data_IF_048765244831
#
_entry.id   IF_048765244831
#
_cell.length_a   1.000
_cell.length_b   1.000
_cell.length_c   1.000
_cell.angle_alpha   90.00
_cell.angle_beta   90.00
_cell.angle_gamma   90.00
#
_symmetry.space_group_name_H-M   'P 1'
#
loop_
_entity.id
_entity.type
_entity.pdbx_description
1 polymer ?
#
# COMPACT_ATOMS: atom_id res chain seq x y z
N UNK A 1 -7.78 27.35 -12.21
CA UNK A 1 -5.83 26.73 -12.01
C UNK A 1 -6.21 25.61 -12.11
N UNK A 2 -6.31 24.40 -12.88
CA UNK A 2 -6.38 23.14 -12.55
C UNK A 2 -4.83 22.55 -12.18
N UNK A 3 -4.19 22.70 -10.70
CA UNK A 3 -2.76 21.93 -10.39
C UNK A 3 -2.52 20.78 -11.25
N UNK A 4 -1.47 20.91 -12.03
CA UNK A 4 -1.10 20.02 -12.88
C UNK A 4 -0.45 18.80 -11.38
N UNK A 5 -1.33 17.76 -11.72
CA UNK A 5 -0.59 16.86 -10.39
C UNK A 5 0.26 16.04 -10.87
N UNK A 6 1.03 16.10 -9.81
CA UNK A 6 2.23 15.20 -10.56
C UNK A 6 2.63 14.19 -10.32
N UNK A 7 3.61 13.13 -10.75
CA UNK A 7 3.13 11.61 -10.72
C UNK A 7 2.98 11.19 -9.17
N UNK A 8 3.55 11.78 -8.45
CA UNK A 8 3.44 11.11 -7.19
C UNK A 8 1.53 11.47 -6.56
N UNK A 9 1.10 12.82 -6.42
CA UNK A 9 -0.18 12.80 -6.63
C UNK A 9 -1.23 12.23 -7.65
N UNK A 10 -0.65 11.65 -8.40
CA UNK A 10 -1.85 10.88 -9.25
C UNK A 10 -1.65 9.39 -8.81
N UNK A 11 -0.51 9.08 -8.39
CA UNK A 11 -0.14 7.63 -7.12
C UNK A 11 -0.97 7.70 -6.00
N UNK A 12 -1.07 8.96 -5.36
CA UNK A 12 -1.95 9.06 -4.36
C UNK A 12 -3.69 9.15 -4.90
N UNK A 13 -4.02 9.92 -5.85
CA UNK A 13 -5.41 9.65 -5.94
C UNK A 13 -5.81 8.83 -6.45
N UNK A 14 -4.70 7.92 -7.11
CA UNK A 14 -4.85 6.52 -7.84
C UNK A 14 -5.45 5.65 -6.48
N UNK A 15 -4.35 5.96 -5.16
CA UNK A 15 -4.50 4.90 -4.30
C UNK A 15 -6.07 5.13 -3.85
N UNK A 16 -6.37 6.35 -3.73
CA UNK A 16 -7.89 6.60 -2.77
C UNK A 16 -8.94 6.02 -3.87
N UNK A 17 -8.94 5.47 -5.01
CA UNK A 17 -9.57 5.38 -5.98
C UNK A 17 -10.00 3.72 -5.17
N UNK A 18 -9.22 3.32 -4.70
CA UNK A 18 -9.45 1.32 -4.36
C UNK A 18 -10.61 1.52 -3.68
N UNK A 19 -10.77 2.56 -2.48
CA UNK A 19 -11.54 2.38 -1.81
C UNK A 19 -12.93 3.18 -2.34
N UNK A 20 -14.05 2.52 -2.10
CA UNK A 20 -15.04 2.96 -2.88
C UNK A 20 -16.57 3.47 -2.26
N UNK A 21 -16.05 3.41 -0.77
CA UNK A 21 -16.61 4.17 0.45
C UNK A 21 -15.98 5.41 0.74
N UNK A 22 -16.67 6.45 1.06
CA UNK A 22 -15.90 7.94 1.38
C UNK A 22 -15.58 7.77 2.87
N UNK A 23 -16.16 6.75 3.27
CA UNK A 23 -15.62 7.03 4.94
C UNK A 23 -14.29 5.79 4.88
N UNK A 24 -14.25 4.82 3.71
CA UNK A 24 -12.43 4.08 3.30
C UNK A 24 -11.64 5.19 2.70
N UNK A 25 -12.25 5.76 1.87
CA UNK A 25 -11.45 7.00 1.52
C UNK A 25 -10.35 8.03 2.53
N UNK A 26 -11.43 8.19 3.25
CA UNK A 26 -10.93 9.75 4.22
C UNK A 26 -10.34 9.02 5.71
N UNK A 27 -10.20 7.61 5.61
CA UNK A 27 -9.20 6.82 6.74
C UNK A 27 -8.03 6.33 5.58
N UNK A 28 -8.74 6.31 4.90
CA UNK A 28 -7.03 5.88 3.53
C UNK A 28 -6.42 7.14 3.85
N UNK A 29 -6.71 8.12 3.41
CA UNK A 29 -6.19 9.06 3.19
C UNK A 29 -5.08 9.61 4.63
N UNK A 30 -5.79 9.49 5.35
CA UNK A 30 -5.00 9.64 6.73
C UNK A 30 -3.79 8.86 6.89
N UNK A 31 -3.98 7.55 6.75
CA UNK A 31 -3.10 6.43 6.73
C UNK A 31 -1.91 6.82 5.68
N UNK A 32 -2.48 7.27 4.32
CA UNK A 32 -1.45 8.18 3.58
C UNK A 32 -0.36 9.13 4.40
N UNK A 33 -1.50 10.10 4.71
CA UNK A 33 -0.49 11.41 5.26
C UNK A 33 0.35 10.45 6.42
N UNK A 34 -0.04 10.14 7.28
CA UNK A 34 0.40 9.81 8.37
C UNK A 34 1.93 8.86 7.70
N UNK A 35 1.75 8.06 6.67
CA UNK A 35 2.77 7.40 6.17
C UNK A 35 3.68 8.62 5.16
N UNK A 36 3.44 9.25 4.47
CA UNK A 36 4.27 10.84 3.89
C UNK A 36 4.95 11.55 5.23
N UNK A 37 4.17 11.67 6.27
CA UNK A 37 5.25 12.84 6.87
C UNK A 37 6.08 11.38 7.65
N UNK A 38 6.39 10.99 7.53
CA UNK A 38 7.30 10.06 7.59
C UNK A 38 7.48 9.68 9.15
N UNK A 39 6.51 9.94 10.02
CA UNK A 39 7.42 10.12 11.05
C UNK A 39 7.51 9.03 12.13
N UNK A 40 8.14 7.72 11.95
CA UNK A 40 8.65 6.90 12.04
C UNK A 40 7.87 6.02 13.31
N UNK A 41 6.45 6.77 13.58
CA UNK A 41 5.78 6.48 14.39
C UNK A 41 4.75 4.62 14.42
N UNK A 42 5.61 4.08 14.96
CA UNK A 42 4.30 2.36 14.97
C UNK A 42 3.24 2.70 14.50
N UNK A 43 2.46 3.46 15.58
CA UNK A 43 0.99 4.11 15.91
C UNK A 43 0.64 5.05 15.01
N UNK A 44 -0.29 5.35 14.59
CA UNK A 44 -1.62 6.37 14.20
C UNK A 44 -1.63 7.19 14.99
N UNK A 45 -0.98 6.94 16.53
CA UNK A 45 -1.25 8.09 17.91
C UNK A 45 -1.09 9.63 17.23
N UNK A 46 0.12 9.77 16.33
CA UNK A 46 0.11 11.11 15.68
C UNK A 46 -0.67 11.77 14.70
N UNK A 47 -1.32 11.08 14.70
CA UNK A 47 -3.10 11.26 13.84
C UNK A 47 -4.09 12.33 14.75
N UNK A 48 -4.18 13.82 14.29
CA UNK A 48 -4.86 14.57 14.83
C UNK A 48 -6.30 14.33 14.09
N UNK A 49 -6.37 13.93 12.71
CA UNK A 49 -7.52 13.31 12.08
C UNK A 49 -8.67 12.30 12.24
N UNK A 50 -8.44 11.34 12.67
CA UNK A 50 -8.66 10.22 13.34
C UNK A 50 -8.35 9.35 14.48
N UNK A 51 -9.00 8.87 15.21
CA UNK A 51 -8.45 8.28 16.32
C UNK A 51 -8.22 7.02 15.84
N UNK A 52 -6.87 6.19 16.82
CA UNK A 52 -5.91 5.07 16.49
C UNK A 52 -7.41 3.97 16.33
N UNK A 53 -8.02 4.02 17.61
CA UNK A 53 -8.85 2.82 17.26
C UNK A 53 -10.08 2.83 15.68
N UNK A 54 -10.04 3.99 15.50
CA UNK A 54 -11.04 4.52 14.04
C UNK A 54 -10.01 3.79 12.79
N UNK A 55 -8.94 4.10 12.96
CA UNK A 55 -7.81 3.51 12.16
C UNK A 55 -7.12 2.20 12.07
N UNK A 56 -7.32 1.57 13.37
CA UNK A 56 -7.35 0.15 13.37
C UNK A 56 -8.48 -0.48 13.44
N UNK A 57 -9.62 0.04 13.08
CA UNK A 57 -11.02 -0.73 13.09
C UNK A 57 -11.06 -0.81 11.25
N UNK A 58 -10.44 0.27 11.09
CA UNK A 58 -10.57 0.45 9.13
C UNK A 58 -9.35 -0.40 8.38
N UNK A 59 -8.45 -0.67 9.41
CA UNK A 59 -7.24 -1.62 8.46
C UNK A 59 -7.44 -3.19 8.59
N UNK A 60 -8.52 -3.73 10.10
CA UNK A 60 -8.15 -4.82 10.45
C UNK A 60 -9.71 -5.36 9.97
N UNK A 61 -10.87 -4.85 10.57
CA UNK A 61 -12.36 -5.07 10.60
C UNK A 61 -12.87 -4.24 9.60
N UNK A 62 -12.59 -3.92 8.53
CA UNK A 62 -13.71 -3.37 7.52
C UNK A 62 -13.00 -3.57 5.86
N UNK A 63 -14.35 -4.21 5.57
CA UNK A 63 -14.12 -4.99 4.22
C UNK A 63 -13.90 -4.03 3.18
N UNK A 64 -12.28 -3.49 2.98
CA UNK A 64 -11.91 -3.05 1.82
C UNK A 64 -11.02 -4.09 1.25
N UNK A 65 -10.39 -3.65 -0.12
CA UNK A 65 -9.25 -4.68 -0.93
C UNK A 65 -7.99 -4.20 -0.76
N UNK A 66 -7.52 -5.05 -0.25
CA UNK A 66 -5.61 -4.31 -0.14
C UNK A 66 -5.03 -5.14 -1.34
N UNK A 67 -5.71 -6.22 -2.18
CA UNK A 67 -5.37 -6.42 -3.70
C UNK A 67 -5.77 -5.29 -4.35
N UNK A 68 -6.90 -4.67 -4.32
CA UNK A 68 -7.27 -3.85 -5.22
C UNK A 68 -6.10 -2.66 -5.17
N UNK A 69 -6.01 -2.01 -3.76
CA UNK A 69 -4.52 -1.14 -3.78
C UNK A 69 -3.22 -1.47 -4.09
N UNK A 70 -3.14 -2.88 -4.23
CA UNK A 70 -2.12 -3.35 -4.67
C UNK A 70 -2.04 -3.46 -6.13
N UNK A 71 -3.13 -4.16 -7.00
CA UNK A 71 -3.54 -3.53 -8.20
C UNK A 71 -3.16 -1.81 -8.98
N UNK A 72 -3.59 -0.76 -8.05
CA UNK A 72 -4.27 0.47 -8.79
C UNK A 72 -2.67 0.80 -8.44
N UNK A 73 -2.18 0.75 -7.96
CA UNK A 73 -0.26 0.84 -7.41
C UNK A 73 0.42 -0.13 -8.61
N UNK A 74 0.56 -1.10 -8.42
CA UNK A 74 1.10 -1.83 -9.98
C UNK A 74 0.94 -1.30 -11.33
N UNK A 75 -0.83 -0.97 -11.70
CA UNK A 75 -1.06 -0.27 -12.93
C UNK A 75 -0.48 1.04 -13.21
N UNK A 76 -0.10 2.07 -12.30
CA UNK A 76 0.08 3.35 -12.06
C UNK A 76 1.90 3.30 -12.45
N UNK A 77 2.54 2.78 -11.61
CA UNK A 77 4.11 1.80 -12.13
C UNK A 77 3.89 1.62 -13.28
N UNK A 78 2.89 0.76 -14.26
CA UNK A 78 3.14 0.31 -15.32
C UNK A 78 2.64 1.44 -16.34
N UNK A 79 1.60 2.42 -16.27
CA UNK A 79 1.38 3.73 -16.95
C UNK A 79 2.29 4.31 -16.98
N UNK A 80 3.18 4.66 -15.45
CA UNK A 80 4.24 5.43 -15.53
C UNK A 80 5.16 5.21 -16.67
N UNK A 81 5.79 3.61 -15.92
CA UNK A 81 6.98 3.34 -17.50
C UNK A 81 6.33 3.60 -19.14
N UNK A 82 5.29 3.22 -19.39
CA UNK A 82 4.86 3.47 -20.62
C UNK A 82 4.93 4.60 -20.84
N UNK A 83 4.62 5.61 -20.20
CA UNK A 83 4.28 7.14 -20.49
C UNK A 83 5.90 7.59 -20.62
N UNK A 84 6.76 7.10 -19.88
CA UNK A 84 8.38 7.38 -20.10
C UNK A 84 8.88 7.12 -21.77
N UNK A 85 8.32 5.74 -21.73
CA UNK A 85 8.57 5.26 -23.61
C UNK A 85 8.00 6.00 -24.51
N UNK A 86 7.10 6.65 -24.69
CA UNK A 86 6.22 8.00 -25.57
C UNK A 86 6.98 8.64 -26.13
N UNK A 87 6.89 8.52 -27.62
CA UNK A 87 8.09 9.79 -28.22
C UNK A 87 9.21 9.33 -28.09
N UNK A 88 10.12 8.11 -27.76
CA UNK A 88 11.72 8.15 -27.79
C UNK A 88 11.41 7.30 -29.05
N UNK A 89 12.22 7.53 -30.02
CA UNK A 89 12.78 7.36 -31.17
C UNK A 89 14.23 6.42 -31.00
N UNK A 90 14.46 5.21 -32.55
CA UNK A 90 15.70 4.64 -32.30
C UNK A 90 14.98 3.18 -31.11
N UNK A 91 16.55 2.61 -30.68
CA UNK A 91 16.33 1.30 -30.19
C UNK A 91 15.50 1.21 -28.85
N UNK A 92 14.57 -0.08 -28.52
CA UNK A 92 13.92 -0.10 -27.35
C UNK A 92 15.43 0.08 -26.07
N UNK A 93 14.68 0.38 -24.85
CA UNK A 93 15.09 0.72 -23.93
C UNK A 93 15.19 -0.86 -22.80
N UNK A 94 16.79 -1.29 -23.01
CA UNK A 94 17.29 -2.70 -22.00
C UNK A 94 15.96 -2.20 -21.00
N UNK A 95 15.35 -3.40 -20.55
CA UNK A 95 14.63 -3.09 -18.93
C UNK A 95 15.29 -3.91 -17.68
N UNK A 96 15.50 -3.87 -17.31
CA UNK A 96 15.85 -4.90 -15.82
C UNK A 96 15.05 -5.10 -14.83
N UNK A 97 14.97 -6.29 -14.82
CA UNK A 97 13.47 -6.47 -13.89
C UNK A 97 14.47 -7.53 -12.43
N UNK A 98 14.38 -6.82 -11.25
CA UNK A 98 14.60 -7.32 -10.17
C UNK A 98 13.86 -8.05 -9.09
N UNK A 99 13.68 -9.42 -9.31
CA UNK A 99 12.65 -9.92 -8.65
C UNK A 99 13.56 -10.69 -7.20
N UNK A 100 12.75 -10.33 -6.22
CA UNK A 100 13.72 -10.77 -5.27
C UNK A 100 12.22 -11.41 -3.89
N UNK A 101 12.57 -12.43 -2.81
CA UNK A 101 11.72 -12.54 -2.25
C UNK A 101 12.03 -12.18 -1.04
N UNK A 102 11.00 -11.51 0.04
CA UNK A 102 11.63 -10.93 1.24
C UNK A 102 10.36 -11.65 2.45
N UNK A 103 10.79 -12.18 3.46
CA UNK A 103 10.03 -12.68 4.12
C UNK A 103 9.40 -11.41 5.37
N UNK A 104 8.40 -11.19 5.79
CA UNK A 104 7.65 -10.07 7.02
C UNK A 104 7.22 -10.71 7.99
N UNK A 105 7.81 -10.95 8.84
CA UNK A 105 8.54 -11.64 9.95
C UNK A 105 6.96 -11.16 11.24
N UNK A 106 6.00 -12.19 11.24
CA UNK A 106 4.52 -11.82 11.64
C UNK A 106 4.59 -11.75 13.47
N UNK A 107 4.53 -10.98 13.91
CA UNK A 107 4.45 -11.17 15.51
C UNK A 107 2.76 -10.53 16.33
N UNK A 108 2.85 -11.50 17.01
CA UNK A 108 1.17 -11.72 18.01
C UNK A 108 0.51 -12.61 17.37
N UNK A 109 -0.81 -12.33 17.98
CA UNK A 109 -2.14 -13.39 17.78
C UNK A 109 -2.57 -13.33 16.59
N UNK A 110 -2.38 -14.11 15.51
CA UNK A 110 -3.46 -14.41 14.70
C UNK A 110 -3.86 -15.37 14.78
N UNK A 111 -5.31 -15.52 15.41
CA UNK A 111 -6.38 -17.40 15.38
C UNK A 111 -6.86 -17.36 14.22
N UNK A 112 -6.51 -16.60 13.20
CA UNK A 112 -6.98 -16.85 11.94
C UNK A 112 -5.90 -17.85 11.30
N UNK A 113 -4.30 -17.82 11.53
CA UNK A 113 -3.36 -18.61 11.32
C UNK A 113 -3.02 -19.96 11.74
N UNK A 114 -4.03 -20.24 12.94
CA UNK A 114 -4.00 -21.26 13.77
C UNK A 114 -4.27 -22.45 12.73
N UNK A 115 -3.62 -23.58 13.11
CA UNK A 115 -3.41 -24.57 12.30
C UNK A 115 -2.13 -24.37 11.13
N UNK A 116 -1.73 -22.86 10.55
CA UNK A 116 -1.48 -22.86 9.65
C UNK A 116 0.02 -22.72 10.27
N UNK A 117 0.41 -22.31 11.19
CA UNK A 117 1.47 -22.20 12.22
C UNK A 117 1.97 -23.59 12.20
N UNK A 118 2.88 -23.79 11.25
CA UNK A 118 3.58 -25.74 11.61
C UNK A 118 4.73 -25.46 12.33
N UNK A 119 5.49 -26.11 13.00
CA UNK A 119 7.04 -26.66 13.29
C UNK A 119 7.30 -27.47 12.71
N UNK A 120 8.88 -27.13 11.68
CA UNK A 120 9.41 -27.38 11.11
C UNK A 120 10.95 -27.62 11.69
N UNK A 121 11.14 -28.71 11.83
CA UNK A 121 12.82 -28.93 13.12
C UNK A 121 12.73 -28.62 13.73
N UNK A 122 11.37 -28.57 14.61
CA UNK A 122 11.52 -27.66 16.09
C UNK A 122 11.92 -26.27 16.05
N UNK A 123 11.57 -25.65 14.73
CA UNK A 123 11.54 -23.93 14.33
C UNK A 123 10.38 -23.82 13.78
N UNK A 124 9.35 -23.03 14.75
CA UNK A 124 8.58 -22.61 14.18
C UNK A 124 8.21 -21.86 13.43
N UNK A 125 7.27 -21.86 12.33
CA UNK A 125 7.45 -20.99 11.29
C UNK A 125 6.83 -19.88 11.31
N UNK A 126 7.55 -18.66 11.63
CA UNK A 126 6.93 -17.19 11.41
C UNK A 126 7.18 -16.63 10.44
#
# INVERSE_FOLDING_TARGET
>A
MKQKINRAGQLYSDMLTACPRKQHRDNMQVVLSCFLEALGISRFHASTAKSPGAISRFLNHQNWSLRTLIRTIRQHALRTFQDSLRGRRGRPPLIEIIVDTTSISKEGAFAELDGWIHTLNSVRGL
#
